data_IF_835243282384
#
_entry.id   IF_835243282384
#
_cell.length_a   1.000
_cell.length_b   1.000
_cell.length_c   1.000
_cell.angle_alpha   90.00
_cell.angle_beta   90.00
_cell.angle_gamma   90.00
#
_symmetry.space_group_name_H-M   'P 1'
#
loop_
_entity.id
_entity.type
_entity.pdbx_description
1 polymer ?
#
# COMPACT_ATOMS: atom_id res chain seq x y z
N UNK A 1 16.34 -1.61 29.28
CA UNK A 1 17.40 -0.68 28.89
C UNK A 1 17.82 -1.31 27.83
N UNK A 2 17.24 -0.64 26.32
CA UNK A 2 18.04 -0.40 25.02
C UNK A 2 16.76 -0.47 24.15
N UNK A 3 16.87 1.01 23.28
CA UNK A 3 18.00 1.87 22.95
C UNK A 3 16.76 2.59 22.03
N UNK A 4 16.51 4.14 22.08
CA UNK A 4 15.91 4.97 21.43
C UNK A 4 16.57 5.71 20.15
N UNK A 5 16.17 5.27 18.92
CA UNK A 5 16.35 5.72 18.07
C UNK A 5 15.30 6.88 17.19
N UNK A 6 16.40 8.09 18.07
CA UNK A 6 15.91 9.21 17.38
C UNK A 6 16.79 9.40 16.23
N UNK A 7 16.36 9.61 15.08
CA UNK A 7 17.17 9.71 13.47
C UNK A 7 15.87 10.27 13.09
N UNK A 8 16.54 11.13 11.68
CA UNK A 8 15.54 12.22 11.36
C UNK A 8 14.89 12.05 10.34
N UNK A 9 13.67 12.66 10.15
CA UNK A 9 13.23 13.00 9.26
C UNK A 9 12.32 12.09 7.82
N UNK A 10 12.73 10.63 8.02
CA UNK A 10 13.32 9.33 7.25
C UNK A 10 11.74 9.14 6.40
N UNK A 11 11.58 9.40 5.65
CA UNK A 11 10.55 8.80 4.43
C UNK A 11 10.40 7.31 5.22
N UNK A 12 8.83 7.24 5.73
CA UNK A 12 8.84 6.50 6.45
C UNK A 12 8.06 4.97 5.96
N UNK A 13 9.47 4.28 5.87
CA UNK A 13 9.00 3.15 5.76
C UNK A 13 8.60 2.16 5.95
N UNK A 14 7.62 1.72 5.09
CA UNK A 14 6.76 0.15 5.65
C UNK A 14 7.00 -1.54 5.63
N UNK A 15 6.67 -2.02 6.21
CA UNK A 15 7.32 -3.31 6.17
C UNK A 15 6.37 -4.45 6.60
N UNK A 16 5.98 -5.26 6.23
CA UNK A 16 4.88 -6.67 6.57
C UNK A 16 3.81 -6.57 8.04
N UNK A 17 4.87 -5.94 8.91
CA UNK A 17 4.31 -5.86 10.32
C UNK A 17 3.00 -4.77 10.11
N UNK A 18 3.23 -3.56 9.16
CA UNK A 18 2.78 -2.24 9.21
C UNK A 18 1.54 -2.96 8.63
N UNK A 19 0.91 -3.96 7.64
CA UNK A 19 0.04 -4.40 7.08
C UNK A 19 -1.53 -3.76 7.85
N UNK A 20 -1.81 -4.02 9.41
CA UNK A 20 -3.22 -3.88 10.14
C UNK A 20 -2.92 -2.08 9.85
N UNK A 21 -1.75 -1.42 10.12
CA UNK A 21 -2.06 -0.10 10.04
C UNK A 21 -2.34 0.43 8.11
N UNK A 22 -2.19 -0.29 7.54
CA UNK A 22 -2.05 0.30 6.42
C UNK A 22 -3.67 -0.09 5.68
N UNK A 23 -4.01 -1.50 5.95
CA UNK A 23 -5.66 -1.27 6.10
C UNK A 23 -6.20 -1.04 6.71
N UNK A 24 -5.92 -0.54 8.23
CA UNK A 24 -7.27 0.28 8.75
C UNK A 24 -7.13 1.52 8.16
N UNK A 25 -6.26 2.17 7.89
CA UNK A 25 -6.41 3.84 7.00
C UNK A 25 -6.59 3.92 5.58
N UNK A 26 -6.41 2.88 5.04
CA UNK A 26 -6.82 2.63 3.73
C UNK A 26 -8.40 2.66 3.18
N UNK A 27 -8.64 1.51 4.50
CA UNK A 27 -10.29 1.12 4.17
C UNK A 27 -11.23 1.53 5.66
N UNK A 28 -10.79 1.86 6.83
CA UNK A 28 -11.45 1.77 7.60
C UNK A 28 -11.39 3.84 7.93
N UNK A 29 -10.50 3.94 7.38
CA UNK A 29 -10.78 5.83 7.93
C UNK A 29 -10.62 6.09 6.98
N UNK A 30 -9.84 6.04 5.58
CA UNK A 30 -10.13 6.63 4.14
C UNK A 30 -11.59 5.87 3.64
N UNK A 31 -12.27 4.75 3.65
CA UNK A 31 -13.67 4.27 3.04
C UNK A 31 -12.82 3.90 1.54
N UNK A 32 -11.84 3.53 1.49
CA UNK A 32 -11.33 3.06 -0.16
C UNK A 32 -12.11 1.90 -0.42
N UNK A 33 -12.63 1.72 -1.46
CA UNK A 33 -13.64 0.38 -2.20
C UNK A 33 -12.16 -0.76 -2.31
N UNK A 34 -12.39 -1.26 -1.41
CA UNK A 34 -11.77 -2.62 -1.74
C UNK A 34 -11.50 -3.37 -3.27
N UNK A 35 -12.36 -2.97 -4.27
CA UNK A 35 -12.04 -3.36 -5.60
C UNK A 35 -11.19 -2.55 -6.39
N UNK A 36 -10.46 -1.69 -5.53
CA UNK A 36 -9.43 -0.84 -6.54
C UNK A 36 -7.86 -1.14 -6.48
N UNK A 37 -8.16 -2.57 -5.28
CA UNK A 37 -6.15 -3.47 -5.62
C UNK A 37 -5.83 -3.65 -6.51
N UNK A 38 -6.30 -4.13 -7.46
CA UNK A 38 -5.85 -4.31 -8.59
C UNK A 38 -5.36 -3.01 -9.55
N UNK A 39 -5.99 -2.32 -9.82
CA UNK A 39 -5.33 -0.39 -10.57
C UNK A 39 -4.34 -0.31 -9.68
N UNK A 40 -4.52 -0.19 -7.82
CA UNK A 40 -3.61 0.09 -6.73
C UNK A 40 -1.99 -0.20 -7.05
N UNK A 41 -2.22 -2.30 -7.38
CA UNK A 41 -1.18 -3.14 -6.91
C UNK A 41 -0.56 -2.52 -8.02
N UNK A 42 -0.83 -2.58 -9.34
CA UNK A 42 -0.23 -2.32 -10.72
C UNK A 42 0.52 -0.82 -10.78
N UNK A 43 0.17 0.00 -10.11
CA UNK A 43 0.72 1.54 -9.78
C UNK A 43 1.93 1.77 -8.71
N UNK A 44 1.56 0.23 -7.62
CA UNK A 44 2.80 0.10 -6.32
C UNK A 44 3.56 -0.76 -7.40
N UNK A 45 3.72 -1.59 -8.48
CA UNK A 45 4.59 -2.35 -8.78
C UNK A 45 4.45 -3.50 -8.92
N UNK A 46 3.34 -4.14 -8.58
CA UNK A 46 3.45 -5.61 -8.47
C UNK A 46 2.62 -6.08 -10.03
N UNK A 47 3.22 -6.98 -10.72
CA UNK A 47 2.77 -7.79 -11.67
C UNK A 47 1.74 -7.59 -11.97
N UNK A 48 0.65 -8.30 -13.06
CA UNK A 48 -0.45 -8.33 -13.68
C UNK A 48 -0.69 -9.46 -13.01
N UNK A 49 0.38 -10.63 -13.87
CA UNK A 49 -0.09 -12.00 -13.25
C UNK A 49 -0.30 -12.42 -11.47
N UNK A 50 0.52 -11.78 -11.69
CA UNK A 50 0.44 -11.96 -9.27
C UNK A 50 -0.71 -11.50 -9.21
N UNK A 51 -1.05 -10.64 -9.84
CA UNK A 51 -2.62 -9.84 -9.30
C UNK A 51 -4.11 -10.59 -9.96
N UNK A 52 -3.61 -11.50 -10.88
CA UNK A 52 -4.61 -12.81 -11.10
C UNK A 52 -4.66 -13.58 -11.08
N UNK A 53 -3.09 -14.01 -9.88
CA UNK A 53 -3.33 -15.20 -9.00
C UNK A 53 -3.96 -14.97 -7.66
N UNK A 54 -3.76 -13.60 -7.51
CA UNK A 54 -4.14 -13.32 -6.49
C UNK A 54 -5.90 -13.49 -5.93
N UNK A 55 -6.46 -12.84 -7.56
CA UNK A 55 -7.60 -13.10 -7.61
C UNK A 55 -8.39 -14.45 -7.77
N UNK A 56 -7.80 -15.32 -8.53
CA UNK A 56 -7.92 -16.66 -8.55
C UNK A 56 -8.14 -17.72 -7.39
N UNK A 57 -7.09 -17.48 -6.38
CA UNK A 57 -6.70 -17.79 -5.13
C UNK A 57 -8.32 -17.37 -4.15
N UNK A 58 -8.35 -16.45 -4.51
CA UNK A 58 -9.78 -15.79 -2.98
C UNK A 58 -10.60 -15.71 -4.18
N UNK A 59 -10.94 -16.06 -4.84
CA UNK A 59 -12.20 -16.46 -5.82
C UNK A 59 -12.63 -14.93 -6.04
N UNK A 60 -12.00 -13.96 -6.64
CA UNK A 60 -12.29 -12.51 -6.77
C UNK A 60 -13.16 -11.70 -5.28
N UNK A 61 -13.63 -12.46 -4.33
CA UNK A 61 -13.46 -11.82 -3.17
C UNK A 61 -12.51 -10.18 -3.08
N UNK A 62 -13.12 -9.12 -3.27
CA UNK A 62 -11.89 -7.85 -2.95
C UNK A 62 -11.14 -7.59 -2.58
N UNK A 63 -12.46 -7.63 -1.00
CA UNK A 63 -11.73 -8.06 0.89
C UNK A 63 -10.16 -8.60 0.83
N UNK A 64 -10.19 -10.05 0.65
CA UNK A 64 -8.83 -10.72 0.68
C UNK A 64 -8.11 -10.15 -0.49
N UNK A 65 -8.80 -10.40 -1.61
CA UNK A 65 -7.63 -9.49 -2.61
C UNK A 65 -6.73 -8.19 -2.33
N UNK A 66 -7.67 -7.15 -1.86
CA UNK A 66 -6.86 -6.00 -1.58
C UNK A 66 -6.18 -6.24 -0.49
N UNK A 67 -6.49 -7.35 0.50
CA UNK A 67 -5.31 -7.90 1.64
C UNK A 67 -4.00 -8.09 1.33
N UNK A 68 -4.33 -8.81 0.18
CA UNK A 68 -3.10 -10.26 -0.20
C UNK A 68 -2.10 -8.91 -1.16
N UNK A 69 -2.99 -8.05 -1.85
CA UNK A 69 -2.33 -6.95 -2.29
C UNK A 69 -1.43 -6.05 -1.61
N UNK A 70 -1.87 -5.82 -0.45
CA UNK A 70 -0.95 -5.11 0.54
C UNK A 70 0.17 -5.29 0.79
N UNK A 71 -0.38 -7.00 1.09
CA UNK A 71 1.09 -7.83 1.84
C UNK A 71 2.08 -7.76 0.47
N UNK A 72 1.86 -8.24 -0.71
CA UNK A 72 2.64 -8.16 -1.43
C UNK A 72 3.68 -7.35 -1.76
N UNK A 73 2.51 -6.15 -2.06
CA UNK A 73 3.50 -5.01 -1.64
C UNK A 73 4.61 -4.46 -0.65
N UNK A 74 3.81 -4.13 0.80
CA UNK A 74 4.80 -4.42 1.75
C UNK A 74 5.90 -5.73 2.24
N UNK A 75 5.47 -6.47 1.57
CA UNK A 75 6.94 -7.52 0.75
C UNK A 75 8.32 -7.08 -0.27
N UNK A 76 7.54 -5.99 -0.33
CA UNK A 76 8.58 -5.73 -1.76
C UNK A 76 8.74 -6.39 -3.01
N UNK A 77 7.91 -7.16 -3.14
CA UNK A 77 7.63 -8.04 -4.32
C UNK A 77 7.78 -7.46 -5.72
N UNK A 78 7.78 -8.26 -6.57
CA UNK A 78 8.24 -7.60 -7.93
C UNK A 78 9.23 -6.44 -8.28
N UNK A 79 8.32 -5.54 -8.79
CA UNK A 79 9.28 -3.80 -9.23
C UNK A 79 8.63 -3.13 -7.73
N UNK A 80 8.05 -3.19 -6.53
CA UNK A 80 7.86 -2.30 -5.78
C UNK A 80 9.07 -1.58 -5.59
N UNK A 81 10.23 -2.68 -5.24
CA UNK A 81 11.16 -1.70 -4.64
C UNK A 81 11.98 -0.64 -5.78
N UNK A 82 11.52 -0.55 -7.32
CA UNK A 82 11.72 -0.02 -8.22
C UNK A 82 10.63 0.78 -8.49
N UNK A 83 9.89 1.20 -7.92
CA UNK A 83 8.88 2.16 -7.59
C UNK A 83 8.72 2.59 -6.38
N UNK A 84 9.93 2.89 -5.67
CA UNK A 84 9.81 3.91 -4.22
C UNK A 84 9.63 3.06 -2.89
N UNK A 85 9.58 1.68 -3.05
CA UNK A 85 9.20 0.95 -2.25
C UNK A 85 8.39 0.72 -1.69
N UNK A 86 8.10 0.11 -0.10
CA UNK A 86 6.61 0.50 0.75
C UNK A 86 6.73 1.73 1.45
N UNK A 87 6.31 2.29 1.00
CA UNK A 87 6.23 4.00 2.06
C UNK A 87 5.47 4.54 1.39
N UNK A 88 4.45 5.68 2.68
CA UNK A 88 3.02 6.30 2.15
C UNK A 88 3.48 6.99 1.48
N UNK A 89 4.62 7.81 0.83
CA UNK A 89 4.64 8.41 -0.19
C UNK A 89 4.76 7.67 -1.07
N UNK A 90 4.95 6.50 -1.80
CA UNK A 90 4.67 6.17 -3.03
C UNK A 90 3.65 5.31 -3.01
N UNK A 91 2.57 5.19 -1.65
CA UNK A 91 1.20 5.02 -1.64
C UNK A 91 0.78 5.51 -2.07
N UNK A 92 0.87 7.13 -1.83
CA UNK A 92 -0.12 8.76 -1.94
C UNK A 92 0.03 8.63 -3.48
N UNK A 93 1.39 8.27 -3.91
CA UNK A 93 1.66 8.57 -5.27
C UNK A 93 0.93 7.44 -6.24
N UNK A 94 0.32 6.46 -5.78
CA UNK A 94 -0.33 5.24 -6.58
C UNK A 94 -1.52 5.68 -6.26
N UNK A 95 -2.18 6.18 -5.19
CA UNK A 95 -3.58 6.50 -5.07
C UNK A 95 -3.90 8.03 -5.83
N UNK A 96 -3.12 8.89 -5.94
CA UNK A 96 -3.08 9.91 -6.78
C UNK A 96 -3.44 9.42 -8.14
N UNK A 97 -2.92 8.42 -8.90
CA UNK A 97 -2.47 8.08 -10.32
C UNK A 97 -4.03 7.35 -10.36
N UNK A 98 -4.73 6.86 -9.49
CA UNK A 98 -5.43 5.50 -9.51
C UNK A 98 -6.92 6.85 -9.51
N UNK A 99 -6.74 7.87 -9.33
CA UNK A 99 -7.44 9.27 -9.24
C UNK A 99 -7.89 9.30 -8.03
N UNK A 100 -7.75 8.43 -6.97
CA UNK A 100 -7.97 8.66 -5.32
C UNK A 100 -7.49 9.58 -4.61
N UNK A 101 -7.40 11.03 -5.38
CA UNK A 101 -6.82 12.19 -4.97
C UNK A 101 -6.83 12.72 -3.54
N UNK A 102 -8.09 12.86 -3.02
CA UNK A 102 -8.81 13.01 -1.37
C UNK A 102 -7.69 12.05 -0.74
N UNK A 103 -7.80 10.78 -0.78
CA UNK A 103 -7.35 9.71 0.06
C UNK A 103 -5.31 10.15 -0.23
N UNK A 104 -5.08 10.53 -1.14
CA UNK A 104 -3.47 10.76 -1.29
C UNK A 104 -2.97 11.72 -0.56
N UNK A 105 -3.92 12.62 -0.88
CA UNK A 105 -3.46 14.29 -0.33
C UNK A 105 -3.14 13.55 1.62
N UNK A 106 -4.45 13.18 1.85
CA UNK A 106 -4.61 12.51 2.98
C UNK A 106 -3.60 12.63 3.61
N UNK A 107 -2.72 10.87 2.85
CA UNK A 107 -2.09 10.31 3.03
C UNK A 107 -0.44 11.27 3.28
N UNK A 108 -0.68 12.04 2.01
CA UNK A 108 0.94 13.10 2.03
C UNK A 108 0.28 13.80 3.42
N UNK A 109 -0.67 14.72 4.07
CA UNK A 109 -0.11 15.41 4.75
C UNK A 109 -0.16 14.71 5.79
N UNK A 110 -0.65 13.34 6.46
CA UNK A 110 -0.41 13.04 7.73
C UNK A 110 0.88 11.80 7.54
N UNK A 111 1.57 11.40 7.11
CA UNK A 111 2.62 10.51 6.96
C UNK A 111 3.96 11.15 6.30
N UNK A 112 3.76 12.37 4.79
CA UNK A 112 4.88 12.50 4.46
C UNK A 112 5.54 13.92 4.73
N UNK A 113 4.89 14.42 5.56
CA UNK A 113 5.15 16.35 6.20
C UNK A 113 5.92 16.38 7.79
#
# INVERSE_FOLDING_TARGET
MTEDFNTPLTMTKLDIKDLDIVIKELTSDQHLPCSVWHALGLQLGLYDDRLKDIKADYHGQSVHCFRECMSAWLRGEDKVREKGGPSWSSLATALDTIEEKSIASYIKVKYCT
#
